data_IF_418024070051
#
_entry.id   IF_418024070051
#
_cell.length_a   1.000
_cell.length_b   1.000
_cell.length_c   1.000
_cell.angle_alpha   90.00
_cell.angle_beta   90.00
_cell.angle_gamma   90.00
#
_symmetry.space_group_name_H-M   'P 1'
#
loop_
_entity.id
_entity.type
_entity.pdbx_description
1 polymer ?
#
# COMPACT_ATOMS: atom_id res chain seq x y z
N UNK A 1 -12.53 28.03 15.13
CA UNK A 1 -12.53 26.74 16.00
C UNK A 1 -11.81 25.68 14.81
N UNK A 2 -10.11 25.43 14.94
CA UNK A 2 -9.44 24.53 14.38
C UNK A 2 -10.08 23.23 14.20
N UNK A 3 -10.99 22.69 13.44
CA UNK A 3 -11.34 21.40 13.77
C UNK A 3 -10.78 20.37 14.31
N UNK A 4 -11.67 19.66 14.95
CA UNK A 4 -10.99 18.34 15.88
C UNK A 4 -10.19 17.37 14.69
N UNK A 5 -8.76 17.54 14.60
CA UNK A 5 -8.08 16.74 13.69
C UNK A 5 -8.64 15.24 13.50
N UNK A 6 -9.19 14.52 12.21
CA UNK A 6 -9.70 13.52 12.07
C UNK A 6 -7.86 12.86 11.93
N UNK A 7 -7.56 11.85 12.55
CA UNK A 7 -6.47 11.33 12.87
C UNK A 7 -6.67 9.70 12.30
N UNK A 8 -6.44 9.13 11.26
CA UNK A 8 -6.59 8.21 10.49
C UNK A 8 -5.39 7.27 10.34
N UNK A 9 -4.72 6.19 10.58
CA UNK A 9 -4.19 5.23 10.72
C UNK A 9 -4.46 4.13 9.56
N UNK A 10 -3.21 4.26 8.52
CA UNK A 10 -3.12 3.31 7.80
C UNK A 10 -2.27 2.13 7.62
N UNK A 11 -1.61 0.70 7.42
CA UNK A 11 -0.40 0.00 7.72
C UNK A 11 -0.76 -0.66 6.65
N UNK A 12 0.20 -0.69 5.85
CA UNK A 12 0.53 -1.78 4.69
C UNK A 12 1.95 -2.82 5.38
N UNK A 13 1.25 -4.06 5.17
CA UNK A 13 2.10 -5.38 5.74
C UNK A 13 2.59 -6.00 4.89
N UNK A 14 3.85 -5.77 4.06
CA UNK A 14 4.65 -6.66 2.99
C UNK A 14 5.64 -7.49 3.40
N UNK A 15 5.24 -7.43 4.99
CA UNK A 15 6.36 -8.83 6.02
C UNK A 15 7.26 -9.74 4.84
N UNK A 16 6.30 -10.57 4.43
CA UNK A 16 6.67 -11.98 3.40
C UNK A 16 7.24 -11.37 2.00
N UNK A 17 6.91 -10.74 1.18
CA UNK A 17 7.66 -10.11 0.22
C UNK A 17 8.85 -9.41 0.06
N UNK A 18 9.05 -8.80 1.30
CA UNK A 18 10.22 -8.10 1.87
C UNK A 18 11.43 -9.04 2.26
N UNK A 19 10.90 -10.59 2.99
CA UNK A 19 11.49 -11.06 3.35
C UNK A 19 11.97 -12.19 2.53
N UNK A 20 11.27 -11.99 0.98
CA UNK A 20 11.41 -13.31 -0.24
C UNK A 20 12.76 -11.94 -1.14
N UNK A 21 12.97 -10.80 -0.53
CA UNK A 21 13.50 -9.79 -1.64
C UNK A 21 13.24 -9.21 -2.67
N UNK A 22 11.66 -9.51 -3.11
CA UNK A 22 11.02 -9.36 -4.31
C UNK A 22 10.12 -7.60 -3.95
N UNK A 23 10.15 -7.11 -2.80
CA UNK A 23 9.37 -6.10 -2.45
C UNK A 23 10.60 -5.05 -1.44
N UNK A 24 10.72 -4.01 -1.81
CA UNK A 24 11.38 -3.12 -0.99
C UNK A 24 11.00 -2.07 -0.21
N UNK A 25 10.63 -1.95 1.09
CA UNK A 25 9.63 -1.19 1.73
C UNK A 25 10.19 -0.01 1.19
N UNK A 26 11.52 0.79 1.51
CA UNK A 26 12.12 2.00 1.70
C UNK A 26 11.89 2.60 0.39
N UNK A 27 11.68 2.18 -0.95
CA UNK A 27 11.23 2.41 -2.38
C UNK A 27 9.92 2.46 -2.32
N UNK A 28 9.09 1.65 -1.39
CA UNK A 28 7.85 2.30 -1.45
C UNK A 28 7.11 3.12 -0.95
N UNK A 29 8.01 3.58 0.73
CA UNK A 29 7.46 4.81 1.25
C UNK A 29 7.88 5.98 1.01
N UNK A 30 9.32 6.01 -0.13
CA UNK A 30 9.55 7.29 -1.29
C UNK A 30 8.60 7.46 -2.01
N UNK A 31 8.04 6.58 -3.04
CA UNK A 31 6.91 6.66 -3.69
C UNK A 31 5.66 7.34 -3.23
N UNK A 32 5.36 6.72 -2.02
CA UNK A 32 4.27 7.15 -1.42
C UNK A 32 4.52 8.70 -1.10
N UNK A 33 5.45 8.90 -0.39
CA UNK A 33 5.48 10.53 0.13
C UNK A 33 5.82 11.21 -1.37
N UNK A 34 6.17 10.65 -2.82
CA UNK A 34 5.94 11.50 -3.95
C UNK A 34 4.78 11.60 -4.44
N UNK A 35 4.18 10.68 -4.29
CA UNK A 35 2.52 10.22 -4.99
C UNK A 35 1.00 10.70 -4.23
N UNK A 36 1.14 10.53 -2.96
CA UNK A 36 0.42 10.91 -2.19
C UNK A 36 -0.41 12.22 -2.42
N UNK A 37 -1.69 12.94 -2.77
CA UNK A 37 -2.04 14.03 -2.91
C UNK A 37 -2.35 14.60 -1.54
N UNK A 38 -2.60 16.23 -1.23
CA UNK A 38 -3.02 16.86 -0.65
C UNK A 38 -3.60 17.85 -1.14
N UNK A 39 -4.93 18.01 -1.01
CA UNK A 39 -5.42 19.55 -1.46
C UNK A 39 -5.00 19.17 -3.48
N UNK A 40 -4.98 17.91 -4.11
CA UNK A 40 -5.06 17.45 -5.31
C UNK A 40 -3.65 17.81 -5.63
N UNK A 41 -2.63 18.19 -4.89
CA UNK A 41 -1.13 18.28 -5.54
C UNK A 41 -0.52 17.25 -4.30
N UNK A 42 0.81 16.96 -5.70
CA UNK A 42 1.73 15.98 -5.17
C UNK A 42 2.72 17.09 -3.92
N UNK A 43 3.79 16.17 -3.27
CA UNK A 43 4.92 17.30 -2.48
C UNK A 43 4.28 17.96 -1.43
N UNK A 44 2.83 18.37 -1.02
CA UNK A 44 2.48 19.15 -0.09
C UNK A 44 2.02 17.92 0.97
N UNK A 45 2.68 17.55 1.75
CA UNK A 45 2.10 16.85 2.57
C UNK A 45 2.21 16.74 4.38
N UNK A 46 3.14 18.02 4.31
CA UNK A 46 3.16 19.02 5.30
C UNK A 46 2.88 18.37 6.60
N UNK A 47 1.69 18.93 7.80
CA UNK A 47 1.69 18.17 8.57
C UNK A 47 0.41 17.07 8.78
N UNK A 48 -0.27 17.13 7.04
CA UNK A 48 -1.16 16.17 7.02
C UNK A 48 -1.52 14.79 7.36
N UNK A 49 -0.05 14.10 6.45
CA UNK A 49 0.07 12.67 5.89
C UNK A 49 1.58 13.03 6.50
N UNK A 50 1.73 11.60 7.20
CA UNK A 50 3.32 10.91 7.80
C UNK A 50 2.92 9.67 6.86
N UNK A 51 4.21 9.23 6.23
CA UNK A 51 4.47 8.06 6.12
C UNK A 51 6.02 7.89 6.57
N UNK A 52 5.69 6.48 7.27
CA UNK A 52 6.48 5.70 7.86
C UNK A 52 7.08 4.22 7.62
N UNK A 53 8.58 3.84 7.26
CA UNK A 53 8.73 2.75 7.16
C UNK A 53 8.71 2.16 8.88
N UNK A 54 8.28 1.35 8.91
CA UNK A 54 8.08 0.58 10.42
C UNK A 54 8.89 -0.31 10.73
N UNK A 55 10.20 -0.64 9.80
CA UNK A 55 10.84 -1.79 9.65
C UNK A 55 10.26 -3.38 9.16
N UNK A 56 10.25 -4.42 9.32
CA UNK A 56 10.14 -5.59 8.67
C UNK A 56 9.18 -5.95 7.73
N UNK A 57 9.11 -4.50 6.85
CA UNK A 57 8.38 -4.93 5.72
C UNK A 57 6.69 -3.79 5.63
N UNK A 58 7.11 -3.45 6.92
CA UNK A 58 5.82 -3.08 7.61
C UNK A 58 5.10 -0.68 6.69
N UNK A 59 4.59 -0.82 6.07
CA UNK A 59 4.51 0.98 6.07
C UNK A 59 3.63 1.44 6.86
N UNK A 60 3.57 2.89 7.69
CA UNK A 60 2.71 3.48 7.94
C UNK A 60 1.92 4.56 7.38
N UNK A 61 0.91 5.02 6.80
CA UNK A 61 0.27 5.85 6.58
C UNK A 61 -0.46 7.05 7.54
N UNK A 62 -0.03 8.05 8.57
CA UNK A 62 -1.15 8.66 9.74
C UNK A 62 -1.98 9.83 8.73
N UNK A 63 -2.35 10.10 8.99
CA UNK A 63 -3.36 11.38 7.82
C UNK A 63 -3.90 12.09 9.14
N UNK A 64 -4.22 13.28 9.35
CA UNK A 64 -4.69 14.09 9.87
C UNK A 64 -5.52 15.22 9.09
N UNK A 65 -6.43 14.36 7.84
CA UNK A 65 -7.19 14.83 7.09
C UNK A 65 -8.26 13.99 6.49
N UNK A 66 -8.92 13.98 5.54
CA UNK A 66 -9.91 12.82 5.14
C UNK A 66 -8.74 12.65 4.03
N UNK A 67 -8.74 10.83 4.50
CA UNK A 67 -8.01 10.30 3.73
C UNK A 67 -8.92 8.69 3.66
N UNK A 68 -8.14 8.04 2.47
CA UNK A 68 -9.20 6.75 2.41
C UNK A 68 -8.45 5.55 2.29
N UNK A 69 -8.61 4.42 2.42
CA UNK A 69 -7.67 3.35 2.54
C UNK A 69 -7.78 2.61 0.59
N UNK A 70 -8.90 3.39 0.19
CA UNK A 70 -9.10 2.71 -1.36
C UNK A 70 -7.80 3.41 -2.20
N UNK A 71 -7.61 5.12 -1.74
CA UNK A 71 -6.79 5.75 -2.43
C UNK A 71 -5.28 4.99 -2.22
N UNK A 72 -5.05 4.80 -0.96
CA UNK A 72 -3.74 4.21 -0.58
C UNK A 72 -4.20 2.36 -1.25
N UNK A 73 -4.79 2.26 -1.62
CA UNK A 73 -5.00 1.02 -2.57
C UNK A 73 -4.65 1.11 -3.72
N UNK A 74 -5.06 2.03 -4.31
CA UNK A 74 -4.93 2.55 -5.93
C UNK A 74 -3.11 2.85 -5.62
N UNK A 75 -2.80 3.71 -4.91
CA UNK A 75 -1.28 3.53 -4.76
C UNK A 75 -0.24 2.66 -4.76
N UNK A 76 -0.74 1.40 -3.79
CA UNK A 76 0.13 0.27 -3.76
C UNK A 76 -0.29 -0.82 -4.92
N UNK A 77 -1.00 -0.59 -5.85
CA UNK A 77 -1.25 -1.32 -6.93
C UNK A 77 -0.43 -0.79 -8.08
N UNK A 78 -0.92 0.75 -8.35
CA UNK A 78 0.21 1.17 -9.04
C UNK A 78 1.83 0.96 -8.99
N UNK A 79 2.14 1.30 -7.71
CA UNK A 79 3.46 1.11 -7.67
C UNK A 79 3.78 -0.81 -7.54
N UNK A 80 3.02 -1.71 -7.58
CA UNK A 80 3.18 -3.15 -7.93
C UNK A 80 3.61 -2.77 -9.78
N UNK A 81 2.53 -2.58 -10.15
CA UNK A 81 2.84 -2.58 -11.80
C UNK A 81 3.85 -1.45 -12.42
N UNK A 82 4.17 -0.48 -12.13
CA UNK A 82 5.75 0.00 -11.63
C UNK A 82 6.83 -0.99 -12.45
N UNK A 83 6.97 -1.60 -10.65
CA UNK A 83 7.39 -2.79 -10.58
C UNK A 83 7.50 -3.90 -11.28
N UNK A 84 6.51 -4.13 -11.55
CA UNK A 84 5.90 -5.50 -12.84
C UNK A 84 5.67 -6.41 -11.63
N UNK A 85 5.44 -6.32 -10.15
CA UNK A 85 5.02 -6.55 -9.39
C UNK A 85 3.63 -7.75 -9.15
N UNK A 86 2.60 -7.45 -10.37
CA UNK A 86 1.27 -7.05 -10.12
C UNK A 86 0.63 -8.57 -10.05
N UNK A 87 1.80 -9.64 -11.33
CA UNK A 87 1.32 -11.13 -11.14
C UNK A 87 1.77 -11.86 -10.18
N UNK A 88 2.61 -11.13 -9.01
CA UNK A 88 3.03 -12.02 -7.94
C UNK A 88 2.45 -11.92 -6.63
N UNK A 89 2.17 -10.12 -6.66
CA UNK A 89 1.96 -9.55 -5.47
C UNK A 89 0.14 -8.99 -5.88
N UNK A 90 -0.83 -9.35 -4.84
CA UNK A 90 -2.40 -8.69 -4.38
C UNK A 90 -2.45 -7.65 -3.37
N UNK A 91 -2.68 -6.74 -3.31
CA UNK A 91 -3.42 -6.25 -1.81
C UNK A 91 -4.50 -6.50 -1.41
N UNK A 92 -4.59 -7.05 -0.09
CA UNK A 92 -5.74 -7.53 0.57
C UNK A 92 -5.87 -6.58 1.32
N UNK A 93 -7.48 -6.45 1.95
CA UNK A 93 -7.67 -5.63 3.43
C UNK A 93 -7.74 -6.48 4.27
N UNK A 94 -6.89 -6.62 5.25
CA UNK A 94 -7.13 -7.71 6.08
C UNK A 94 -8.23 -6.89 7.37
N UNK A 95 -7.76 -5.77 8.10
CA UNK A 95 -9.06 -5.36 8.73
C UNK A 95 -9.31 -4.02 8.60
N UNK A 96 -10.11 -2.96 8.95
CA UNK A 96 -10.26 -1.34 9.06
C UNK A 96 -8.98 -0.87 9.18
N UNK A 97 -8.62 -0.40 7.96
CA UNK A 97 -7.26 0.39 8.21
C UNK A 97 -5.64 -0.14 7.73
N UNK A 98 -6.18 -2.08 7.56
CA UNK A 98 -4.95 -2.55 7.57
C UNK A 98 -4.95 -2.95 6.40
N UNK A 99 -4.06 -3.23 5.57
CA UNK A 99 -3.40 -3.93 3.68
C UNK A 99 -2.50 -5.23 4.28
N UNK A 100 -2.30 -5.62 3.20
CA UNK A 100 -1.42 -7.17 3.33
C UNK A 100 -1.17 -7.00 1.95
N UNK A 101 -0.08 -7.20 1.54
CA UNK A 101 0.37 -8.05 0.29
C UNK A 101 0.85 -9.23 0.54
N UNK A 102 -0.42 -10.15 -0.50
CA UNK A 102 -0.34 -11.71 -0.24
C UNK A 102 0.33 -11.99 -1.85
N UNK A 103 0.59 -12.91 -1.69
CA UNK A 103 1.14 -14.03 -2.98
C UNK A 103 -0.13 -14.07 -3.50
N UNK A 104 -0.06 -14.67 -4.71
CA UNK A 104 -1.56 -15.57 -5.63
C UNK A 104 -0.61 -16.88 -4.98
N UNK A 105 -1.83 -18.00 -4.90
CA UNK A 105 -1.70 -19.00 -4.93
C UNK A 105 -1.54 -19.25 -6.07
N UNK A 106 0.18 -19.76 -6.37
CA UNK A 106 0.13 -20.81 -7.62
C UNK A 106 0.03 -22.26 -7.30
N UNK A 107 -1.55 -22.48 -6.65
CA UNK A 107 -1.61 -23.88 -6.66
C UNK A 107 -2.31 -24.72 -7.37
N UNK A 108 -1.76 -24.92 -8.26
CA UNK A 108 -2.40 -25.77 -9.68
C UNK A 108 -2.79 -25.16 -11.05
N UNK A 109 -1.73 -24.50 -11.47
CA UNK A 109 -2.58 -24.83 -13.16
C UNK A 109 -2.11 -26.46 -13.76
N UNK A 110 -2.73 -27.65 -12.86
CA UNK A 110 -2.56 -28.62 -13.61
C UNK A 110 -4.05 -29.05 -12.69
N UNK A 111 -5.19 -29.12 -13.84
CA UNK A 111 -6.56 -29.29 -13.42
C UNK A 111 -7.60 -28.30 -13.91
N UNK A 112 -7.97 -28.59 -15.06
CA UNK A 112 -9.66 -28.68 -15.48
C UNK A 112 -9.32 -27.14 -17.01
N UNK A 113 -8.68 -27.93 -18.02
CA UNK A 113 -9.58 -27.22 -19.35
C UNK A 113 -11.07 -27.48 -19.36
N UNK A 114 -11.75 -26.27 -19.68
CA UNK A 114 -13.07 -26.13 -20.06
C UNK A 114 -12.91 -24.78 -20.97
N UNK A 115 -13.51 -24.23 -22.13
CA UNK A 115 -13.46 -24.62 -23.12
C UNK A 115 -13.86 -23.49 -24.12
N UNK A 116 -13.62 -23.07 -25.04
CA UNK A 116 -14.08 -22.78 -26.36
C UNK A 116 -13.37 -23.10 -27.79
#
# INVERSE_FOLDING_TARGET
RKGQKVTKKFIINASQPTSDRIFDPSQFATFLQQRIKVDGLTGNLGDNITVSNLGDGRIEVVAHQEFSGRYLKYLTKKFLKKQQLRDWLRVVATSKGEYSLKFFNVVGEEGEEEED
#
